data_IF_999471601320
#
_entry.id   IF_999471601320
#
_cell.length_a   1.000
_cell.length_b   1.000
_cell.length_c   1.000
_cell.angle_alpha   90.00
_cell.angle_beta   90.00
_cell.angle_gamma   90.00
#
_symmetry.space_group_name_H-M   'P 1'
#
loop_
_entity.id
_entity.type
_entity.pdbx_description
1 polymer ?
#
# COMPACT_ATOMS: atom_id res chain seq x y z
N UNK A 1 3.99 14.87 -7.94
CA UNK A 1 4.73 13.87 -7.98
C UNK A 1 4.78 12.64 -6.44
N UNK A 2 4.88 11.60 -6.67
CA UNK A 2 4.33 10.78 -5.90
C UNK A 2 5.37 10.72 -4.75
N UNK A 3 5.00 10.71 -3.63
CA UNK A 3 5.87 10.51 -2.61
C UNK A 3 6.68 9.17 -2.17
N UNK A 4 7.27 8.60 -2.87
CA UNK A 4 7.78 7.25 -2.58
C UNK A 4 8.41 7.06 -1.11
N UNK A 5 8.95 7.85 -0.62
CA UNK A 5 9.33 7.68 0.63
C UNK A 5 8.50 7.28 1.50
N UNK A 6 7.52 8.01 1.32
CA UNK A 6 6.58 7.77 2.40
C UNK A 6 5.70 6.65 2.14
N UNK A 7 5.58 6.16 0.86
CA UNK A 7 5.13 4.94 0.77
C UNK A 7 5.71 3.76 0.65
N UNK A 8 6.65 3.93 0.94
CA UNK A 8 8.11 2.91 1.21
C UNK A 8 8.16 2.84 2.52
N UNK A 9 8.28 3.73 3.04
CA UNK A 9 7.96 3.92 4.63
C UNK A 9 6.70 3.25 4.92
N UNK A 10 5.83 3.33 4.98
CA UNK A 10 4.27 2.78 5.11
C UNK A 10 3.99 1.40 5.21
N UNK A 11 4.61 1.02 3.94
CA UNK A 11 4.59 -0.75 3.73
C UNK A 11 5.78 -1.35 4.26
N UNK A 12 6.51 -1.15 4.83
CA UNK A 12 7.69 -1.70 5.08
C UNK A 12 7.14 -1.58 6.46
N UNK A 13 6.65 -0.52 7.38
CA UNK A 13 5.90 -0.83 8.64
C UNK A 13 5.24 -1.68 8.28
N UNK A 14 3.95 -1.44 7.71
CA UNK A 14 3.27 -2.58 7.67
C UNK A 14 3.64 -4.19 7.64
N UNK A 15 4.88 -4.46 6.86
CA UNK A 15 4.80 -5.70 6.42
C UNK A 15 5.62 -6.13 7.62
N UNK A 16 6.47 -5.59 8.21
CA UNK A 16 6.69 -6.16 9.67
C UNK A 16 5.78 -6.32 10.62
N UNK A 17 4.45 -5.60 10.89
CA UNK A 17 3.36 -5.84 11.73
C UNK A 17 2.69 -7.14 10.84
N UNK A 18 2.70 -6.88 9.78
CA UNK A 18 1.87 -8.29 9.43
C UNK A 18 2.59 -9.48 9.61
N UNK A 19 4.12 -9.54 9.53
CA UNK A 19 4.93 -10.89 9.71
C UNK A 19 4.61 -10.91 11.25
N UNK A 20 4.82 -9.91 12.20
CA UNK A 20 4.44 -10.39 13.49
C UNK A 20 3.21 -10.99 14.03
N UNK A 21 2.08 -10.17 13.50
CA UNK A 21 0.85 -10.77 13.58
C UNK A 21 0.87 -12.45 13.11
N UNK A 22 1.45 -12.68 11.85
CA UNK A 22 1.19 -13.82 11.27
C UNK A 22 1.91 -15.07 12.55
N UNK A 23 3.09 -14.50 13.06
CA UNK A 23 4.04 -15.63 14.18
C UNK A 23 3.38 -15.53 15.22
N UNK A 24 2.31 -14.59 15.80
CA UNK A 24 1.61 -14.95 16.64
C UNK A 24 0.75 -15.80 16.58
N UNK A 25 -0.04 -16.17 15.35
CA UNK A 25 -1.27 -16.52 14.96
C UNK A 25 -2.30 -16.18 14.74
N UNK A 26 -2.31 -14.41 14.36
CA UNK A 26 -3.18 -13.89 13.98
C UNK A 26 -2.95 -13.18 12.41
N UNK A 27 -3.67 -14.15 10.95
CA UNK A 27 -3.28 -14.18 10.52
C UNK A 27 -4.46 -13.05 9.51
N UNK A 28 -5.44 -12.77 10.28
CA UNK A 28 -6.23 -12.17 9.67
C UNK A 28 -6.40 -11.21 9.85
N UNK A 29 -5.56 -10.58 11.10
CA UNK A 29 -5.06 -8.91 11.74
C UNK A 29 -3.77 -8.60 10.33
N UNK A 30 -3.32 -9.63 10.07
CA UNK A 30 -2.00 -9.21 9.29
C UNK A 30 -2.88 -9.08 7.75
N UNK A 31 -3.61 -9.56 7.10
CA UNK A 31 -4.09 -9.38 5.66
C UNK A 31 -5.28 -8.28 5.96
N UNK A 32 -5.80 -7.82 7.24
CA UNK A 32 -6.17 -6.50 7.51
C UNK A 32 -5.39 -5.24 7.22
N UNK A 33 -4.55 -5.69 8.21
CA UNK A 33 -3.20 -4.75 7.53
C UNK A 33 -2.73 -4.41 6.55
N UNK A 34 -2.42 -5.37 5.80
CA UNK A 34 -2.05 -5.07 4.42
C UNK A 34 -2.95 -4.19 3.43
N UNK A 35 -4.21 -4.80 3.75
CA UNK A 35 -4.79 -4.17 2.28
C UNK A 35 -5.57 -2.72 2.91
N UNK A 36 -5.43 -2.51 4.03
CA UNK A 36 -5.18 -1.16 4.15
C UNK A 36 -3.56 -0.43 4.09
N UNK A 37 -3.15 -0.98 4.27
CA UNK A 37 -1.81 0.15 3.53
C UNK A 37 -1.78 -0.06 1.77
N UNK A 38 -2.07 -1.07 1.44
CA UNK A 38 -2.14 -1.02 -0.11
C UNK A 38 -3.75 0.13 -0.63
N UNK A 39 -4.53 0.87 0.42
CA UNK A 39 -5.30 0.91 -0.05
C UNK A 39 -4.60 2.74 0.17
N UNK A 40 -4.02 2.85 1.35
CA UNK A 40 -3.28 3.82 1.65
C UNK A 40 -2.25 4.26 0.67
N UNK A 41 -1.52 3.86 -0.33
CA UNK A 41 -0.21 3.64 -0.93
C UNK A 41 -1.08 4.14 -2.22
N UNK A 42 -2.00 3.27 -2.28
CA UNK A 42 -3.08 4.11 -3.94
C UNK A 42 -3.13 5.19 -3.83
N UNK A 43 -3.96 5.86 -2.52
CA UNK A 43 -3.90 6.85 -2.15
C UNK A 43 -3.03 7.95 -2.21
N UNK A 44 -1.76 7.81 -1.45
CA UNK A 44 -0.49 8.41 -1.75
C UNK A 44 -0.44 8.65 -3.33
N UNK A 45 -0.46 7.48 -4.10
CA UNK A 45 -0.21 7.78 -5.46
C UNK A 45 -1.11 8.73 -6.12
N UNK A 46 -2.11 8.41 -5.85
CA UNK A 46 -3.26 9.08 -7.11
C UNK A 46 -3.28 10.62 -6.45
N UNK A 47 -2.61 11.06 -4.96
CA UNK A 47 -3.05 12.73 -5.27
C UNK A 47 -2.17 13.22 -5.45
N UNK A 48 -0.82 12.81 -5.96
CA UNK A 48 0.22 13.67 -7.10
C UNK A 48 0.39 12.85 -8.47
N UNK A 49 -0.34 11.79 -8.94
CA UNK A 49 0.05 11.55 -10.51
C UNK A 49 -2.07 11.09 -11.06
N UNK A 50 -3.23 11.51 -10.44
CA UNK A 50 -4.70 11.34 -10.95
C UNK A 50 -4.39 11.61 -11.99
N UNK A 51 -3.96 12.54 -12.97
CA UNK A 51 -3.97 12.74 -14.45
C UNK A 51 -2.69 11.80 -14.87
N UNK A 52 -1.99 11.31 -14.51
CA UNK A 52 -1.16 10.35 -15.45
C UNK A 52 -2.33 8.83 -15.01
N UNK A 53 -2.74 8.59 -14.11
CA UNK A 53 -3.75 7.64 -13.96
C UNK A 53 -4.76 7.44 -14.81
N UNK A 54 -5.47 8.54 -15.52
CA UNK A 54 -6.25 8.71 -16.57
C UNK A 54 -6.06 8.20 -17.55
N UNK A 55 -4.76 8.69 -17.93
CA UNK A 55 -4.20 8.04 -18.94
C UNK A 55 -3.40 6.64 -19.59
N UNK A 56 -3.05 6.13 -18.73
CA UNK A 56 -2.66 4.70 -18.24
C UNK A 56 -3.00 3.74 -17.68
N UNK A 57 -4.61 4.12 -17.35
CA UNK A 57 -5.04 3.27 -17.17
C UNK A 57 -5.33 1.72 -17.78
N UNK A 58 -5.39 2.09 -19.08
CA UNK A 58 -5.99 0.89 -19.95
C UNK A 58 -4.64 -0.11 -20.02
N UNK A 59 -3.36 0.54 -19.36
CA UNK A 59 -2.18 -0.18 -19.88
C UNK A 59 -2.42 -1.06 -18.88
N UNK A 60 -2.95 -1.73 -18.29
CA UNK A 60 -2.54 -2.42 -17.44
C UNK A 60 -2.94 -3.62 -17.95
N UNK A 61 -2.69 -3.76 -18.17
CA UNK A 61 -2.90 -4.47 -18.55
C UNK A 61 -3.00 -4.94 -18.73
#
# INVERSE_FOLDING_TARGET
>A
MADYREMYRLLARTVEYAVREIEQGNPTAAVFALKLAQLKCEDLYLETTEYEELFYEEDDE
#
